data_IF_260960953831
#
_entry.id   IF_260960953831
#
_cell.length_a   1.000
_cell.length_b   1.000
_cell.length_c   1.000
_cell.angle_alpha   90.00
_cell.angle_beta   90.00
_cell.angle_gamma   90.00
#
_symmetry.space_group_name_H-M   'P 1'
#
loop_
_entity.id
_entity.type
_entity.pdbx_description
1 polymer ?
#
# COMPACT_ATOMS: atom_id res chain seq x y z
N UNK A 1 10.34 18.34 20.12
CA UNK A 1 10.17 17.25 21.82
C UNK A 1 9.33 16.14 20.78
N UNK A 2 10.33 15.34 20.37
CA UNK A 2 10.78 13.79 20.17
C UNK A 2 11.52 12.95 21.05
N UNK A 3 10.73 12.45 21.55
CA UNK A 3 12.04 11.30 22.79
C UNK A 3 11.47 10.05 22.33
N UNK A 4 12.42 10.07 21.10
CA UNK A 4 13.10 8.69 21.16
C UNK A 4 13.45 8.13 22.22
N UNK A 5 12.52 6.72 22.41
CA UNK A 5 12.79 5.83 23.54
C UNK A 5 13.91 5.12 22.87
N UNK A 6 15.14 5.29 23.12
CA UNK A 6 16.01 4.32 22.77
C UNK A 6 16.07 3.26 23.50
N UNK A 7 15.11 2.02 22.91
CA UNK A 7 15.40 0.85 23.96
C UNK A 7 16.99 -0.04 23.39
N UNK A 8 17.64 -0.36 24.49
CA UNK A 8 19.00 -0.87 23.82
C UNK A 8 18.63 -2.29 22.89
N UNK A 9 17.72 -2.65 22.85
CA UNK A 9 17.23 -3.55 21.42
C UNK A 9 16.39 -2.41 20.22
N UNK A 10 16.82 -1.75 19.83
CA UNK A 10 15.97 -1.03 18.15
C UNK A 10 15.01 -0.01 18.59
N UNK A 11 14.42 0.92 18.18
CA UNK A 11 13.37 1.44 18.34
C UNK A 11 12.20 0.02 18.33
N UNK A 12 10.76 0.57 19.19
CA UNK A 12 9.70 0.06 18.97
C UNK A 12 8.75 -0.01 17.85
N UNK A 13 8.80 0.99 17.37
CA UNK A 13 8.08 1.67 15.96
C UNK A 13 8.37 0.17 15.03
N UNK A 14 9.07 -0.27 14.79
CA UNK A 14 9.36 -1.30 13.64
C UNK A 14 8.94 -2.74 13.62
N UNK A 15 8.22 -2.69 14.68
CA UNK A 15 7.94 -4.34 14.94
C UNK A 15 6.31 -4.17 13.95
N UNK A 16 5.33 -3.07 14.20
CA UNK A 16 4.33 -3.18 13.50
C UNK A 16 4.67 -2.95 12.29
N UNK A 17 5.07 -2.04 11.82
CA UNK A 17 5.79 -1.77 10.54
C UNK A 17 6.33 -2.66 9.76
N UNK A 18 7.24 -3.25 10.08
CA UNK A 18 8.09 -4.61 9.57
C UNK A 18 6.92 -5.51 9.48
N UNK A 19 6.17 -6.06 10.06
CA UNK A 19 5.15 -7.23 9.98
C UNK A 19 4.10 -6.33 8.70
N UNK A 20 3.73 -5.37 9.51
CA UNK A 20 2.25 -4.85 7.89
C UNK A 20 3.16 -4.57 6.75
N UNK A 21 4.65 -4.43 6.04
CA UNK A 21 5.19 -4.57 4.97
C UNK A 21 5.78 -5.73 4.66
N UNK A 22 5.66 -6.92 5.33
CA UNK A 22 5.87 -8.09 4.98
C UNK A 22 4.93 -8.73 4.57
N UNK A 23 3.76 -8.53 5.50
CA UNK A 23 2.23 -9.03 5.02
C UNK A 23 1.53 -8.33 4.13
N UNK A 24 1.81 -6.89 3.90
CA UNK A 24 1.38 -6.53 2.80
C UNK A 24 2.08 -6.59 1.35
N UNK A 25 3.35 -6.86 1.21
CA UNK A 25 4.29 -7.23 0.06
C UNK A 25 3.95 -8.59 -0.49
N UNK A 26 3.73 -9.80 0.67
CA UNK A 26 3.81 -11.07 0.02
C UNK A 26 2.12 -11.37 -0.52
N UNK A 27 1.46 -10.56 0.30
CA UNK A 27 -0.29 -10.40 -0.03
C UNK A 27 -0.28 -9.95 -1.74
N UNK A 28 -0.01 -9.11 -1.71
CA UNK A 28 0.17 -8.37 -3.00
C UNK A 28 0.99 -8.98 -4.29
N UNK A 29 2.06 -9.49 -3.91
CA UNK A 29 2.69 -10.50 -5.01
C UNK A 29 2.38 -11.54 -5.34
N UNK A 30 1.11 -12.71 -4.66
CA UNK A 30 0.77 -13.61 -4.77
C UNK A 30 -0.11 -13.12 -5.27
N UNK A 31 -1.10 -12.36 -5.27
CA UNK A 31 -2.30 -11.52 -5.57
C UNK A 31 -1.28 -11.14 -7.11
N UNK A 32 -0.48 -10.94 -7.76
CA UNK A 32 0.16 -10.54 -8.66
C UNK A 32 0.26 -11.25 -9.61
N UNK A 33 0.20 -12.17 -9.44
CA UNK A 33 1.05 -13.50 -9.64
C UNK A 33 0.01 -14.41 -10.57
N UNK A 34 -1.13 -14.61 -9.13
CA UNK A 34 -2.36 -14.61 -9.06
C UNK A 34 -2.92 -14.02 -10.76
N UNK A 35 -3.09 -13.13 -10.69
CA UNK A 35 -3.87 -12.15 -11.56
C UNK A 35 -3.05 -12.21 -12.85
N UNK A 36 -1.98 -12.04 -13.39
CA UNK A 36 -0.94 -12.30 -14.37
C UNK A 36 -1.43 -13.91 -14.89
N UNK A 37 -1.49 -15.01 -14.01
CA UNK A 37 -1.97 -16.52 -14.48
C UNK A 37 -3.35 -16.36 -14.65
N UNK A 38 -4.13 -15.85 -14.26
CA UNK A 38 -5.79 -15.77 -14.69
C UNK A 38 -5.61 -14.96 -16.33
N UNK A 39 -5.08 -13.79 -16.31
CA UNK A 39 -5.03 -13.44 -17.68
C UNK A 39 -3.94 -14.15 -18.60
N UNK A 40 -3.24 -15.27 -18.47
CA UNK A 40 -2.13 -15.72 -19.45
C UNK A 40 -2.58 -16.11 -20.78
N UNK A 41 -4.27 -16.60 -20.96
CA UNK A 41 -4.92 -16.54 -22.17
C UNK A 41 -5.70 -15.22 -23.44
N UNK A 42 -5.72 -14.53 -21.52
CA UNK A 42 -6.45 -12.76 -22.65
C UNK A 42 -5.56 -11.98 -23.33
N UNK A 43 -5.60 -11.33 -23.36
CA UNK A 43 -4.81 -9.42 -24.29
C UNK A 43 -3.80 -9.36 -22.67
N UNK A 44 -2.94 -9.36 -23.67
CA UNK A 44 -1.96 -9.50 -22.59
C UNK A 44 -1.73 -7.92 -21.44
N UNK A 45 -2.54 -7.29 -22.44
CA UNK A 45 -1.95 -5.44 -21.58
C UNK A 45 -2.89 -5.62 -20.63
N UNK A 46 -4.25 -6.69 -20.90
CA UNK A 46 -5.04 -6.76 -19.11
C UNK A 46 -4.28 -6.74 -18.20
N UNK A 47 -3.66 -7.28 -17.80
CA UNK A 47 -2.91 -8.59 -16.97
C UNK A 47 -1.94 -7.56 -16.04
N UNK A 48 -1.26 -6.46 -16.92
CA UNK A 48 -0.27 -5.25 -15.97
C UNK A 48 -1.62 -4.35 -15.01
N UNK A 49 -2.62 -3.76 -16.22
CA UNK A 49 -3.23 -2.92 -15.44
C UNK A 49 -4.24 -3.40 -14.42
N UNK A 50 -4.89 -4.76 -14.34
CA UNK A 50 -5.88 -4.84 -12.80
C UNK A 50 -4.69 -5.35 -12.31
N UNK A 51 -3.40 -5.97 -12.35
CA UNK A 51 -2.48 -6.44 -11.38
C UNK A 51 -2.18 -5.40 -10.41
N UNK A 52 -1.39 -4.03 -11.24
CA UNK A 52 -1.21 -2.84 -10.42
C UNK A 52 -2.23 -2.21 -9.52
N UNK A 53 -3.39 -2.28 -10.14
CA UNK A 53 -4.19 -1.31 -9.75
C UNK A 53 -4.79 -2.69 -8.36
N UNK A 54 -4.88 -4.12 -8.48
CA UNK A 54 -5.70 -4.49 -6.97
C UNK A 54 -4.48 -5.00 -6.10
N UNK A 55 -3.22 -5.28 -6.58
CA UNK A 55 -2.46 -5.38 -5.71
C UNK A 55 -1.88 -4.30 -5.28
N UNK A 56 -1.74 -3.20 -5.71
CA UNK A 56 -0.88 -1.99 -4.48
C UNK A 56 -2.15 -1.10 -3.88
N UNK A 57 -3.70 -1.69 -4.18
CA UNK A 57 -5.16 -1.43 -3.52
C UNK A 57 -4.66 -2.22 -2.20
N UNK A 58 -4.26 -4.09 -2.48
CA UNK A 58 -4.34 -4.91 -1.29
C UNK A 58 -3.03 -4.64 -0.52
N UNK A 59 -1.87 -3.76 -1.00
CA UNK A 59 -0.73 -3.30 -0.57
C UNK A 59 -0.95 -2.53 0.91
N UNK A 60 -1.55 -1.14 0.25
CA UNK A 60 -1.85 -0.11 0.93
C UNK A 60 -2.94 -0.72 2.22
N UNK A 61 -3.92 -1.78 1.93
CA UNK A 61 -5.17 -1.94 2.74
C UNK A 61 -4.78 -2.49 3.87
N UNK A 62 -3.62 -3.39 3.45
CA UNK A 62 -2.98 -4.63 4.35
C UNK A 62 -1.81 -3.70 5.19
N UNK A 63 -1.36 -3.17 4.72
CA UNK A 63 -0.17 -2.22 5.02
C UNK A 63 -0.55 -1.00 6.48
N UNK A 64 -1.68 -0.72 5.97
CA UNK A 64 -1.70 0.43 6.88
C UNK A 64 -3.10 0.14 8.09
N UNK A 65 -3.76 -0.74 7.45
CA UNK A 65 -4.55 -2.03 8.85
C UNK A 65 -3.73 -2.30 9.64
N UNK A 66 -2.63 -3.41 9.44
CA UNK A 66 -1.76 -3.75 10.32
C UNK A 66 -0.83 -3.12 11.21
N UNK A 67 -0.56 -1.99 10.27
CA UNK A 67 1.02 -1.14 10.28
C UNK A 67 0.03 -0.11 12.21
N UNK A 68 -1.25 0.47 11.63
CA UNK A 68 -1.71 1.51 12.29
C UNK A 68 -3.04 1.20 12.80
N UNK A 69 -3.95 0.30 12.54
CA UNK A 69 -5.42 0.13 12.88
C UNK A 69 -5.63 -0.44 14.02
N UNK A 70 -6.16 0.25 15.16
CA UNK A 70 -6.53 0.56 16.69
C UNK A 70 -7.10 -0.93 17.22
N UNK A 71 -7.77 -1.28 15.86
CA UNK A 71 -8.77 -2.93 16.40
C UNK A 71 -7.83 -4.21 16.48
N UNK A 72 -6.30 -3.64 15.63
CA UNK A 72 -5.42 -4.66 15.52
C UNK A 72 -4.34 -4.51 16.43
N UNK A 73 -4.55 -4.11 17.75
CA UNK A 73 -3.58 -3.52 18.38
C UNK A 73 -3.20 -4.62 19.56
N UNK A 74 -4.39 -5.94 19.61
CA UNK A 74 -4.07 -6.72 20.56
C UNK A 74 -3.42 -7.70 20.14
N UNK A 75 -3.02 -7.71 18.77
CA UNK A 75 -2.18 -8.65 17.96
C UNK A 75 -0.72 -8.03 18.55
N UNK A 76 -0.29 -7.19 18.64
CA UNK A 76 1.27 -6.61 18.91
C UNK A 76 1.24 -6.49 20.60
N UNK A 77 2.66 -6.41 20.68
CA UNK A 77 3.08 -5.81 22.16
C UNK A 77 2.76 -4.63 22.49
N UNK A 78 2.20 -3.85 23.92
CA UNK A 78 2.36 -2.78 24.30
C UNK A 78 3.26 -1.74 23.65
N UNK A 79 4.56 -2.35 23.84
CA UNK A 79 5.41 -1.04 23.22
C UNK A 79 5.32 -1.07 21.78
N UNK A 80 4.90 -1.82 20.84
CA UNK A 80 4.46 -1.62 19.48
C UNK A 80 3.44 -0.66 19.32
N UNK A 81 2.51 -0.85 19.83
CA UNK A 81 1.58 0.12 19.91
C UNK A 81 1.67 1.54 20.44
N UNK A 82 2.37 1.73 21.12
CA UNK A 82 2.83 3.04 21.87
C UNK A 82 3.34 3.99 20.65
N UNK A 83 4.69 3.17 19.98
CA UNK A 83 5.06 3.34 18.94
C UNK A 83 4.71 3.75 17.57
N UNK A 84 2.92 3.09 17.53
CA UNK A 84 2.55 3.41 16.34
C UNK A 84 1.18 4.47 16.72
N UNK A 85 1.45 4.71 18.08
CA UNK A 85 0.38 5.36 18.62
C UNK A 85 0.15 6.65 17.88
N UNK A 86 1.42 8.04 17.54
CA UNK A 86 1.24 8.73 16.64
C UNK A 86 0.15 8.70 15.69
N UNK A 87 -0.16 8.05 14.99
CA UNK A 87 -0.88 8.03 13.73
C UNK A 87 -2.51 7.88 14.15
N UNK A 88 -2.72 7.81 15.52
CA UNK A 88 -4.03 7.49 16.43
C UNK A 88 -5.10 9.20 16.10
N UNK A 89 -4.21 10.08 16.33
CA UNK A 89 -4.22 11.49 16.64
C UNK A 89 -5.29 11.97 16.03
N UNK A 90 -6.30 13.00 16.13
CA UNK A 90 -7.40 13.66 14.67
C UNK A 90 -6.76 14.32 14.28
N UNK A 91 -6.76 14.76 12.66
CA UNK A 91 -6.58 15.29 11.79
C UNK A 91 -7.33 15.69 10.82
N UNK A 92 -7.73 16.72 9.95
CA UNK A 92 -8.18 16.81 9.04
C UNK A 92 -7.91 16.24 7.70
N UNK A 93 -8.64 15.15 7.29
CA UNK A 93 -8.44 14.41 6.16
C UNK A 93 -7.99 14.98 5.19
N UNK A 94 -6.71 14.48 4.48
CA UNK A 94 -5.99 15.07 3.58
C UNK A 94 -5.62 16.48 3.59
N UNK A 95 -5.70 17.15 4.77
CA UNK A 95 -5.47 18.66 4.82
C UNK A 95 -6.39 19.92 4.83
N UNK A 96 -7.98 19.24 4.63
CA UNK A 96 -9.41 19.73 3.47
C UNK A 96 -10.59 19.10 4.09
N UNK A 97 -10.48 17.73 4.65
CA UNK A 97 -11.85 17.17 4.98
C UNK A 97 -11.92 16.98 6.59
N UNK A 98 -13.11 16.00 7.08
CA UNK A 98 -13.29 15.64 8.48
C UNK A 98 -12.20 15.31 8.85
N UNK A 99 -12.13 15.48 10.34
CA UNK A 99 -11.06 14.60 11.18
C UNK A 99 -11.44 13.24 11.14
N UNK A 100 -10.02 12.65 11.22
CA UNK A 100 -10.32 11.24 10.78
C UNK A 100 -8.71 11.09 11.86
N UNK A 101 -8.60 9.57 12.02
CA UNK A 101 -6.98 8.98 12.52
C UNK A 101 -5.75 9.84 11.21
N UNK A 102 -4.98 9.86 11.38
CA UNK A 102 -3.75 10.30 10.81
C UNK A 102 -3.32 9.75 9.59
N UNK A 103 -3.46 8.36 9.90
CA UNK A 103 -3.13 7.33 9.28
C UNK A 103 -3.93 7.15 8.29
N UNK A 104 -5.50 7.28 8.36
CA UNK A 104 -6.56 7.33 7.22
C UNK A 104 -5.99 8.26 6.06
N UNK A 105 -5.72 9.32 6.28
CA UNK A 105 -5.00 10.35 5.20
C UNK A 105 -3.65 9.72 4.54
N UNK A 106 -3.11 9.35 5.77
CA UNK A 106 -1.41 8.91 4.62
C UNK A 106 -2.06 7.79 3.57
N UNK A 107 -3.25 6.54 4.29
CA UNK A 107 -3.83 5.66 3.29
C UNK A 107 -4.33 6.00 2.43
N UNK A 108 -4.95 7.34 2.43
CA UNK A 108 -5.77 7.62 0.90
C UNK A 108 -4.82 8.63 0.08
N UNK A 109 -3.79 8.89 0.41
CA UNK A 109 -2.60 9.79 -0.28
C UNK A 109 -1.91 8.81 -0.66
N UNK A 110 -1.09 7.50 -0.24
CA UNK A 110 -0.55 6.71 -0.68
C UNK A 110 -1.21 6.14 -2.18
N UNK A 111 -2.24 5.75 -1.91
CA UNK A 111 -3.64 5.02 -2.56
C UNK A 111 -3.14 6.05 -3.96
N UNK A 112 -4.01 7.35 -3.07
CA UNK A 112 -3.92 8.15 -4.61
C UNK A 112 -2.77 8.62 -5.14
N UNK A 113 -1.56 8.73 -4.78
CA UNK A 113 -0.38 8.62 -5.55
C UNK A 113 -0.02 7.62 -6.35
N UNK A 114 -0.61 5.88 -5.81
CA UNK A 114 -0.26 4.44 -6.18
C UNK A 114 -1.37 4.43 -7.73
N UNK A 115 -2.44 5.13 -7.75
CA UNK A 115 -3.33 5.25 -8.84
C UNK A 115 -2.97 6.32 -9.84
N UNK A 116 -2.85 7.44 -8.80
CA UNK A 116 -2.15 8.38 -10.36
C UNK A 116 -0.85 8.11 -11.02
N UNK A 117 0.13 7.61 -10.41
CA UNK A 117 1.41 6.86 -10.85
C UNK A 117 1.02 5.63 -11.89
N UNK A 118 -0.16 4.95 -11.70
CA UNK A 118 -0.54 4.19 -12.80
C UNK A 118 -0.96 4.65 -13.71
N UNK A 119 -1.85 5.55 -13.83
CA UNK A 119 -2.53 6.14 -14.62
C UNK A 119 -1.30 6.54 -15.68
N UNK A 120 -1.06 7.22 -15.14
CA UNK A 120 0.39 8.81 -15.85
C UNK A 120 1.45 7.36 -16.60
N UNK A 121 1.36 6.43 -16.02
CA UNK A 121 2.77 5.05 -16.92
C UNK A 121 1.65 4.26 -17.34
N UNK A 122 0.62 4.20 -17.60
CA UNK A 122 -0.57 3.50 -18.38
C UNK A 122 -0.49 3.34 -19.97
N UNK A 123 -1.36 4.92 -19.77
CA UNK A 123 -0.92 5.82 -21.15
C UNK A 123 0.38 5.66 -22.26
N UNK A 124 1.62 5.94 -21.80
CA UNK A 124 2.51 5.65 -22.81
C UNK A 124 2.30 4.41 -23.07
N UNK A 125 2.42 3.54 -22.26
CA UNK A 125 2.70 1.69 -22.27
C UNK A 125 1.66 1.36 -22.98
N UNK A 126 0.16 1.96 -23.70
CA UNK A 126 -0.73 0.77 -24.07
C UNK A 126 -0.07 1.68 -25.25
N UNK A 127 0.20 3.03 -25.65
CA UNK A 127 0.37 3.05 -26.95
C UNK A 127 1.91 2.90 -27.77
N UNK A 128 2.82 2.25 -27.07
CA UNK A 128 4.20 1.34 -27.63
C UNK A 128 3.65 0.03 -27.80
N UNK A 129 2.60 -0.39 -27.11
CA UNK A 129 2.36 -2.15 -27.09
C UNK A 129 1.61 -2.13 -28.29
N UNK A 130 0.48 -1.07 -28.61
CA UNK A 130 0.21 -0.98 -29.71
C UNK A 130 0.76 -0.98 -30.93
N UNK A 131 1.32 -0.10 -31.11
CA UNK A 131 2.59 0.36 -32.25
C UNK A 131 3.44 -1.02 -32.69
N UNK A 132 3.88 -1.54 -31.33
CA UNK A 132 4.30 -3.05 -31.77
C UNK A 132 3.66 -4.27 -32.37
N UNK A 133 2.66 -4.02 -31.95
CA UNK A 133 1.60 -4.95 -32.85
C UNK A 133 1.15 -4.97 -33.75
N UNK A 134 0.99 -3.77 -34.48
CA UNK A 134 1.00 -3.25 -35.75
C UNK A 134 2.28 -3.61 -36.80
N UNK A 135 3.37 -3.79 -36.04
CA UNK A 135 4.45 -3.86 -37.13
C UNK A 135 4.70 -5.52 -37.64
N UNK A 136 4.05 -6.13 -36.62
CA UNK A 136 3.75 -8.00 -37.05
C UNK A 136 2.99 -8.20 -37.74
N UNK A 137 1.91 -7.54 -38.00
CA UNK A 137 0.65 -8.21 -39.03
C UNK A 137 0.94 -7.78 -39.95
#
# INVERSE_FOLDING_TARGET
MGSQVSLATGPAVPLRVAVASGAAFLAAQLLDVAIFHYFRQREWWRAPITSTFVSSSLDTLIFFSLAFAAMLGFVFPAAANEAAGWAQGPAPLLGIGPDAPVWVSLALADLGVKIALALITMVPYRLITMRLQQRVS
#
